data_IF_241215626546
#
_entry.id   IF_241215626546
#
_cell.length_a   1.000
_cell.length_b   1.000
_cell.length_c   1.000
_cell.angle_alpha   90.00
_cell.angle_beta   90.00
_cell.angle_gamma   90.00
#
_symmetry.space_group_name_H-M   'P 1'
#
loop_
_entity.id
_entity.type
_entity.pdbx_description
1 polymer ?
#
# COMPACT_ATOMS: atom_id res chain seq x y z
N UNK A 1 0.84 -5.85 5.56
CA UNK A 1 0.21 -4.46 5.36
C UNK A 1 1.23 -3.66 5.72
N UNK A 2 2.15 -3.60 5.92
CA UNK A 2 3.63 -2.68 5.67
C UNK A 2 3.50 -3.26 3.89
N UNK A 3 3.16 -3.95 2.92
CA UNK A 3 3.56 -3.74 1.94
C UNK A 3 2.86 -2.81 0.75
N UNK A 4 1.81 -1.89 1.58
CA UNK A 4 0.69 -0.57 0.63
C UNK A 4 1.40 0.39 1.06
N UNK A 5 2.03 0.34 2.28
CA UNK A 5 2.98 2.36 2.61
C UNK A 5 4.18 2.57 1.88
N UNK A 6 5.32 1.48 1.55
CA UNK A 6 6.27 1.50 0.80
C UNK A 6 5.67 1.89 -0.93
N UNK A 7 4.83 1.06 -1.54
CA UNK A 7 4.11 0.95 -2.85
C UNK A 7 3.81 2.50 -3.02
N UNK A 8 2.94 3.09 -1.91
CA UNK A 8 2.59 4.50 -2.06
C UNK A 8 3.75 5.19 -2.35
N UNK A 9 4.47 5.46 -1.45
CA UNK A 9 5.97 6.17 -1.58
C UNK A 9 6.74 5.78 -2.85
N UNK A 10 6.90 4.43 -3.23
CA UNK A 10 7.40 4.60 -4.71
C UNK A 10 6.49 4.61 -5.50
N UNK A 11 5.54 4.55 -5.59
CA UNK A 11 4.33 5.05 -6.55
C UNK A 11 4.38 6.00 -7.27
N UNK A 12 4.96 6.88 -6.36
CA UNK A 12 5.29 8.61 -6.10
C UNK A 12 6.72 8.86 -6.57
N UNK A 13 7.91 8.22 -6.10
CA UNK A 13 8.73 8.42 -6.59
C UNK A 13 9.09 7.24 -7.77
N UNK A 14 8.73 6.38 -8.46
CA UNK A 14 8.78 5.82 -9.58
C UNK A 14 8.99 6.78 -10.85
N UNK A 15 8.62 7.54 -10.60
CA UNK A 15 8.88 8.66 -11.50
C UNK A 15 10.33 9.30 -11.42
N UNK A 16 10.64 8.92 -10.60
CA UNK A 16 12.56 9.93 -10.59
C UNK A 16 13.10 8.79 -10.29
N UNK A 17 12.56 7.48 -9.90
CA UNK A 17 13.70 6.29 -9.31
C UNK A 17 13.91 5.29 -10.59
N UNK A 18 13.29 5.62 -11.92
CA UNK A 18 13.89 4.91 -12.90
C UNK A 18 14.98 5.21 -13.69
N UNK A 19 15.37 6.56 -13.55
CA UNK A 19 16.45 7.27 -13.84
C UNK A 19 17.85 6.49 -12.87
N UNK A 20 17.71 5.91 -11.83
CA UNK A 20 19.07 5.95 -11.30
C UNK A 20 19.91 4.73 -11.82
N UNK A 21 20.77 4.50 -12.26
CA UNK A 21 21.01 3.01 -12.81
C UNK A 21 21.73 2.27 -12.23
N UNK A 22 20.99 0.96 -12.33
CA UNK A 22 21.07 -0.49 -11.62
C UNK A 22 22.35 -0.69 -11.54
N UNK A 23 23.41 -0.37 -10.63
CA UNK A 23 24.60 -1.09 -10.74
C UNK A 23 24.44 -2.01 -9.49
N UNK A 24 25.19 -3.10 -9.86
CA UNK A 24 25.22 -4.16 -8.52
C UNK A 24 25.89 -3.43 -7.46
N UNK A 25 25.13 -2.37 -6.95
CA UNK A 25 26.09 -2.50 -5.39
C UNK A 25 24.70 -2.82 -4.19
N UNK A 26 25.12 -3.94 -3.48
CA UNK A 26 25.02 -3.98 -2.57
C UNK A 26 24.36 -3.02 -1.14
N UNK A 27 24.20 -1.36 -1.31
CA UNK A 27 24.19 -0.35 -0.73
C UNK A 27 23.45 0.52 -0.72
N UNK A 28 22.34 0.35 -1.90
CA UNK A 28 21.33 1.09 -2.75
C UNK A 28 20.54 1.67 -1.36
N UNK A 29 21.20 2.56 -0.78
CA UNK A 29 20.34 3.39 0.24
C UNK A 29 19.24 4.13 -0.46
N UNK A 30 18.46 3.50 -0.56
CA UNK A 30 16.99 4.34 -0.69
C UNK A 30 16.48 5.42 0.04
N UNK A 31 16.71 6.82 -0.19
CA UNK A 31 16.23 7.87 0.83
C UNK A 31 14.78 7.75 0.51
N UNK A 32 13.46 7.26 1.05
CA UNK A 32 12.24 7.66 1.25
C UNK A 32 11.99 8.56 2.12
N UNK A 33 11.04 9.80 1.75
CA UNK A 33 11.04 10.74 2.28
C UNK A 33 10.70 10.75 3.92
N UNK A 34 10.48 9.58 4.32
CA UNK A 34 9.19 8.92 5.51
C UNK A 34 10.12 7.65 5.91
N UNK A 35 10.98 6.79 5.58
CA UNK A 35 11.36 5.43 5.51
C UNK A 35 12.88 5.13 5.51
N UNK A 36 13.32 6.62 6.70
CA UNK A 36 14.79 6.74 7.07
C UNK A 36 15.52 5.08 6.82
N UNK A 37 14.74 4.19 7.28
CA UNK A 37 15.67 2.76 7.37
C UNK A 37 15.08 1.71 6.54
N UNK A 38 14.50 2.04 5.02
CA UNK A 38 14.01 0.82 4.56
C UNK A 38 15.38 0.29 3.54
N UNK A 39 15.58 -1.10 3.77
CA UNK A 39 16.71 -1.87 2.84
C UNK A 39 15.97 -2.44 1.68
N UNK A 40 16.76 -2.47 0.73
CA UNK A 40 16.29 -2.71 -0.81
C UNK A 40 15.38 -4.30 -0.04
N UNK A 41 15.53 -4.92 0.66
CA UNK A 41 14.78 -6.16 0.80
C UNK A 41 13.55 -6.36 1.31
N UNK A 42 13.05 -4.70 1.92
CA UNK A 42 12.15 -4.18 2.68
C UNK A 42 10.82 -3.63 1.48
N UNK A 43 11.56 -3.51 0.69
CA UNK A 43 10.60 -2.89 -0.50
C UNK A 43 9.55 -4.52 -1.52
N UNK A 44 8.79 -4.20 -1.79
CA UNK A 44 7.87 -4.90 -2.48
C UNK A 44 8.73 -5.61 -3.58
N UNK A 45 8.65 -6.77 -3.67
CA UNK A 45 9.44 -7.94 -4.82
C UNK A 45 9.64 -7.52 -6.10
N UNK A 46 8.64 -6.64 -6.77
CA UNK A 46 8.83 -6.23 -7.89
C UNK A 46 9.68 -5.03 -8.23
N UNK A 47 10.27 -4.82 -7.34
CA UNK A 47 11.01 -3.33 -7.65
C UNK A 47 12.32 -4.41 -7.24
N UNK A 48 12.52 -5.10 -6.40
CA UNK A 48 13.74 -5.82 -6.72
C UNK A 48 14.42 -6.79 -7.96
N UNK A 49 12.99 -7.48 -7.97
CA UNK A 49 12.88 -8.21 -9.51
C UNK A 49 12.21 -7.60 -10.43
N UNK A 50 12.49 -6.25 -10.95
CA UNK A 50 12.21 -5.54 -12.20
C UNK A 50 11.93 -6.31 -13.45
N UNK A 51 10.56 -7.52 -13.67
CA UNK A 51 10.48 -8.43 -14.49
C UNK A 51 10.27 -9.59 -14.44
N UNK A 52 9.77 -9.72 -12.84
CA UNK A 52 9.39 -11.06 -12.46
C UNK A 52 7.87 -10.96 -12.63
N UNK A 53 7.35 -10.02 -12.38
CA UNK A 53 5.54 -10.02 -12.31
C UNK A 53 5.38 -8.48 -13.21
N UNK A 54 5.46 -8.63 -14.42
CA UNK A 54 5.47 -7.25 -15.20
C UNK A 54 3.84 -6.88 -15.29
N UNK A 55 2.80 -7.54 -15.41
CA UNK A 55 1.53 -6.94 -15.48
C UNK A 55 0.95 -6.79 -13.78
N UNK A 56 1.39 -7.32 -12.66
CA UNK A 56 1.55 -6.64 -11.91
C UNK A 56 2.20 -5.60 -11.17
N UNK A 57 3.15 -5.27 -11.71
CA UNK A 57 4.04 -4.24 -11.79
C UNK A 57 2.96 -3.10 -12.31
N UNK A 58 2.72 -3.05 -13.94
CA UNK A 58 1.51 -2.30 -14.55
C UNK A 58 0.70 -2.17 -13.78
N UNK A 59 0.31 -2.90 -13.21
CA UNK A 59 -1.47 -2.95 -12.24
C UNK A 59 -0.98 -1.95 -10.90
N UNK A 60 0.17 -1.89 -10.38
CA UNK A 60 0.35 -1.52 -9.04
C UNK A 60 0.76 -0.01 -9.16
N UNK A 61 1.84 0.16 -10.12
CA UNK A 61 2.15 1.42 -10.70
C UNK A 61 0.81 1.84 -11.42
N UNK A 62 -0.35 1.25 -12.43
CA UNK A 62 -1.11 2.11 -12.82
C UNK A 62 -2.02 3.37 -12.03
N UNK A 63 -2.08 2.65 -10.59
CA UNK A 63 -3.27 2.92 -9.59
C UNK A 63 -3.06 4.21 -9.09
N UNK A 64 -1.26 4.73 -8.97
CA UNK A 64 -1.38 6.04 -8.84
C UNK A 64 -1.61 7.37 -10.55
N UNK A 65 -1.87 6.64 -11.41
CA UNK A 65 -2.11 7.94 -12.42
C UNK A 65 -2.76 8.85 -12.34
N UNK A 66 -3.78 8.77 -11.57
CA UNK A 66 -4.72 9.64 -11.25
C UNK A 66 -5.16 9.73 -9.75
N UNK A 67 -4.49 9.54 -8.81
CA UNK A 67 -4.53 9.12 -7.89
C UNK A 67 -5.38 10.71 -6.78
N UNK A 68 -4.62 11.61 -7.22
CA UNK A 68 -4.44 13.11 -6.65
C UNK A 68 -6.30 13.30 -6.93
N UNK A 69 -6.68 13.28 -8.36
CA UNK A 69 -7.69 13.60 -9.03
C UNK A 69 -9.46 13.04 -7.79
N UNK A 70 -8.77 11.59 -7.25
CA UNK A 70 -9.91 10.84 -6.64
C UNK A 70 -10.44 12.22 -5.43
N UNK A 71 -11.05 11.64 -5.40
CA UNK A 71 -12.36 12.45 -3.77
C UNK A 71 -11.78 11.56 -2.29
N UNK A 72 -11.39 10.61 -2.52
CA UNK A 72 -11.04 9.81 -1.47
C UNK A 72 -10.00 8.70 -2.19
N UNK A 73 -9.15 8.78 -0.91
CA UNK A 73 -7.58 7.40 -1.12
C UNK A 73 -8.03 6.56 -0.11
N UNK A 74 -8.91 5.35 -0.10
CA UNK A 74 -9.47 4.55 0.80
C UNK A 74 -8.16 3.27 0.95
N UNK A 75 -8.00 2.81 2.13
CA UNK A 75 -7.29 1.91 2.22
C UNK A 75 -7.48 0.89 3.90
N UNK A 76 -7.47 -0.01 3.76
CA UNK A 76 -7.30 -1.01 4.73
C UNK A 76 -6.31 -1.13 6.17
N UNK A 77 -6.41 0.49 6.84
CA UNK A 77 -5.93 0.66 7.91
C UNK A 77 -5.89 1.55 9.00
N UNK A 78 -5.48 2.14 10.47
CA UNK A 78 -6.21 3.06 10.89
C UNK A 78 -5.00 3.77 11.35
N UNK A 79 -5.39 5.05 11.46
CA UNK A 79 -4.29 6.00 12.27
C UNK A 79 -3.08 5.66 12.61
N UNK A 80 -3.46 5.19 13.98
CA UNK A 80 -2.50 4.88 15.17
C UNK A 80 -1.22 3.66 14.69
N UNK A 81 -2.12 2.85 13.64
CA UNK A 81 -0.64 2.30 12.96
C UNK A 81 0.28 2.48 12.15
N UNK A 82 -0.21 3.81 11.05
CA UNK A 82 0.84 4.19 10.41
C UNK A 82 0.87 6.17 10.68
N UNK A 83 0.96 6.46 11.49
CA UNK A 83 1.16 7.66 11.76
C UNK A 83 2.06 8.72 11.25
N UNK A 84 3.04 8.48 11.08
CA UNK A 84 4.10 9.14 10.25
C UNK A 84 3.83 9.05 8.90
N UNK A 85 3.40 7.74 8.22
CA UNK A 85 2.60 7.34 6.69
C UNK A 85 1.44 8.48 6.76
N UNK A 86 0.33 8.91 7.29
CA UNK A 86 -0.82 9.19 7.61
C UNK A 86 -0.54 10.91 7.96
N UNK A 87 0.57 11.17 8.63
CA UNK A 87 1.04 12.95 8.74
C UNK A 87 1.61 13.33 7.64
N UNK A 88 2.69 12.86 6.89
CA UNK A 88 3.12 12.53 5.47
C UNK A 88 2.08 13.15 4.71
N UNK A 89 1.03 12.14 4.09
CA UNK A 89 0.37 12.60 3.55
C UNK A 89 -0.50 13.67 3.14
N UNK A 90 -0.90 13.81 4.89
CA UNK A 90 -1.75 14.99 5.11
C UNK A 90 -0.98 16.58 5.13
N UNK A 91 0.12 16.38 5.16
CA UNK A 91 1.32 17.29 5.10
C UNK A 91 1.01 17.95 3.86
N UNK A 92 1.23 16.98 2.94
CA UNK A 92 0.97 17.06 1.20
C UNK A 92 -0.67 17.11 0.89
N UNK A 93 -1.21 17.90 1.41
CA UNK A 93 -2.44 17.53 1.66
C UNK A 93 -3.67 16.48 0.69
N UNK A 94 -2.84 15.03 0.76
CA UNK A 94 -3.55 13.96 0.27
C UNK A 94 -4.83 13.75 0.27
N UNK A 95 -6.02 13.90 -0.06
CA UNK A 95 -7.05 13.23 0.28
C UNK A 95 -7.38 11.77 0.68
N UNK A 96 -6.79 11.40 1.89
CA UNK A 96 -6.68 10.22 2.53
C UNK A 96 -7.50 10.00 3.20
N UNK A 97 -8.41 8.58 3.04
CA UNK A 97 -8.84 8.33 4.78
C UNK A 97 -8.80 6.63 5.21
N UNK A 98 -7.93 6.44 5.84
CA UNK A 98 -7.87 4.93 6.56
C UNK A 98 -9.36 4.27 6.91
N UNK A 99 -9.70 3.66 6.58
CA UNK A 99 -11.30 2.79 6.87
C UNK A 99 -11.31 1.51 7.50
N UNK A 100 -10.09 1.23 7.69
CA UNK A 100 -9.62 -0.27 9.09
C UNK A 100 -9.90 0.07 10.00
N UNK A 101 -9.61 -0.97 11.02
CA UNK A 101 -9.19 -2.58 10.63
C UNK A 101 -10.54 -3.33 9.93
N UNK A 102 -10.64 -4.08 8.61
CA UNK A 102 -11.77 -4.55 8.16
C UNK A 102 -11.36 -6.13 8.53
N UNK A 103 -11.46 -6.46 9.78
CA UNK A 103 -11.42 -7.51 10.56
C UNK A 103 -12.95 -7.37 11.10
N UNK A 104 -13.65 -8.93 10.85
CA UNK A 104 -14.92 -8.79 10.81
C UNK A 104 -15.43 -8.36 12.57
N UNK A 105 -16.56 -7.59 12.65
CA UNK A 105 -17.08 -6.34 13.54
C UNK A 105 -17.11 -8.24 15.17
N UNK A 106 -17.68 -9.18 14.52
CA UNK A 106 -17.63 -9.79 15.79
C UNK A 106 -15.79 -10.24 16.65
N UNK A 107 -15.26 -9.81 16.38
CA UNK A 107 -14.26 -10.03 17.03
C UNK A 107 -13.22 -8.41 16.92
N UNK A 108 -13.66 -7.21 16.99
CA UNK A 108 -13.31 -5.89 17.54
C UNK A 108 -14.63 -5.79 18.42
N UNK A 109 -15.85 -4.84 17.59
CA UNK A 109 -16.49 -3.78 18.42
C UNK A 109 -17.71 -4.53 18.86
N UNK A 110 -18.25 -5.83 18.05
CA UNK A 110 -19.43 -6.71 18.41
C UNK A 110 -20.67 -5.92 18.21
N UNK A 111 -20.49 -4.65 17.05
CA UNK A 111 -21.69 -4.29 16.21
C UNK A 111 -22.66 -5.29 15.81
N UNK A 112 -22.28 -6.27 15.11
CA UNK A 112 -22.46 -7.17 14.33
C UNK A 112 -22.24 -8.49 14.29
N UNK A 113 -23.25 -8.96 15.38
CA UNK A 113 -22.89 -10.52 15.76
C UNK A 113 -22.65 -11.49 14.52
N UNK A 114 -23.31 -11.30 13.61
CA UNK A 114 -23.25 -12.39 12.32
C UNK A 114 -22.18 -12.09 11.20
N UNK A 115 -21.23 -10.92 12.00
CA UNK A 115 -19.69 -10.92 11.07
C UNK A 115 -19.04 -11.78 11.73
N UNK A 116 -18.65 -12.72 10.79
CA UNK A 116 -17.40 -13.52 11.44
C UNK A 116 -16.40 -14.05 10.14
N UNK A 117 -17.20 -13.61 9.24
CA UNK A 117 -16.42 -14.40 8.01
C UNK A 117 -15.23 -12.97 6.91
N UNK A 118 -14.05 -13.50 6.89
CA UNK A 118 -12.88 -12.92 6.47
C UNK A 118 -13.13 -12.95 4.90
N UNK A 119 -13.08 -11.85 3.86
CA UNK A 119 -12.75 -11.90 2.87
C UNK A 119 -14.06 -11.06 1.91
N UNK A 120 -13.79 -11.18 0.38
CA UNK A 120 -15.17 -10.70 -0.23
C UNK A 120 -15.31 -12.23 -1.34
N UNK A 121 -16.79 -12.53 -0.84
CA UNK A 121 -17.46 -13.84 -1.19
C UNK A 121 -18.17 -13.07 -2.72
N UNK A 122 -16.83 -13.28 -3.85
CA UNK A 122 -17.75 -12.97 -4.95
C UNK A 122 -18.48 -13.77 -5.28
N UNK A 123 -18.61 -15.00 -5.34
CA UNK A 123 -19.62 -16.05 -5.53
C UNK A 123 -20.43 -16.79 -4.19
N UNK A 124 -21.90 -16.22 -4.21
CA UNK A 124 -22.23 -17.24 -3.38
C UNK A 124 -21.89 -18.27 -3.25
N UNK A 125 -21.89 -19.26 -1.87
CA UNK A 125 -21.55 -20.64 -1.28
C UNK A 125 -22.49 -21.55 -2.35
N UNK A 126 -22.65 -22.41 -2.98
CA UNK A 126 -23.48 -23.12 -3.11
C UNK A 126 -24.30 -24.02 -2.19
N UNK A 127 -25.47 -23.96 -2.31
CA UNK A 127 -26.39 -24.79 -0.98
C UNK A 127 -26.51 -25.89 -1.71
N UNK A 128 -25.92 -27.25 -1.55
CA UNK A 128 -26.07 -28.79 -1.84
C UNK A 128 -27.22 -29.11 -0.41
#
# INVERSE_FOLDING_TARGET
>A
MHLYCPMICLGIDFEDIYQVPVEESDQAVMSLPLLENLEFNDLPSFVSDAGSYPAIQELLLGQFSNFLEARWLIWNSFNELEVEVVNWMRINKWPIKPIGPMIPSMFLDKRLGDDKDYGLNLFKPNSD
#
